data_IF_342755470849
#
_entry.id   IF_342755470849
#
_cell.length_a   1.000
_cell.length_b   1.000
_cell.length_c   1.000
_cell.angle_alpha   90.00
_cell.angle_beta   90.00
_cell.angle_gamma   90.00
#
_symmetry.space_group_name_H-M   'P 1'
#
loop_
_entity.id
_entity.type
_entity.pdbx_description
1 polymer ?
#
# COMPACT_ATOMS: atom_id res chain seq x y z
N UNK A 1 -29.55 9.50 30.76
CA UNK A 1 -28.17 9.32 30.82
C UNK A 1 -27.29 10.55 30.15
N UNK A 2 -26.60 11.65 30.56
CA UNK A 2 -26.09 12.58 30.28
C UNK A 2 -25.01 11.99 29.81
N UNK A 3 -24.45 11.77 28.43
CA UNK A 3 -23.05 11.70 28.06
C UNK A 3 -22.15 12.85 28.77
N UNK A 4 -21.37 12.67 29.32
CA UNK A 4 -20.48 13.97 29.85
C UNK A 4 -19.76 13.94 28.66
N UNK A 5 -19.74 15.43 28.17
CA UNK A 5 -18.92 15.37 27.26
C UNK A 5 -17.72 15.82 27.93
N UNK A 6 -16.87 14.28 27.61
CA UNK A 6 -14.98 14.76 28.58
C UNK A 6 -14.36 16.03 27.33
N UNK A 7 -14.75 17.00 27.61
CA UNK A 7 -13.75 17.89 26.81
C UNK A 7 -12.37 17.39 26.34
N UNK A 8 -12.15 16.97 25.35
CA UNK A 8 -11.16 16.23 24.86
C UNK A 8 -10.21 17.36 24.94
N UNK A 9 -9.03 17.47 25.53
CA UNK A 9 -7.98 17.75 25.98
C UNK A 9 -7.21 17.69 24.33
N UNK A 10 -6.72 19.10 23.80
CA UNK A 10 -6.44 19.44 22.56
C UNK A 10 -4.84 19.79 22.79
N UNK A 11 -4.47 19.84 24.02
CA UNK A 11 -2.99 19.71 24.24
C UNK A 11 -2.12 19.16 23.17
N UNK A 12 -1.01 19.58 22.75
CA UNK A 12 0.08 18.73 21.57
C UNK A 12 0.83 18.31 22.36
N UNK A 13 0.78 16.81 22.42
CA UNK A 13 1.98 15.92 23.49
C UNK A 13 2.88 15.56 22.31
N UNK A 14 3.91 14.79 23.31
CA UNK A 14 5.10 13.97 22.37
C UNK A 14 5.16 12.62 23.55
N UNK A 15 5.43 11.40 22.96
CA UNK A 15 5.80 10.46 23.40
C UNK A 15 6.72 9.34 23.28
N UNK A 16 7.53 9.25 23.78
CA UNK A 16 8.25 8.22 23.14
C UNK A 16 8.20 6.44 23.98
N UNK A 17 7.56 5.79 23.08
CA UNK A 17 7.63 4.07 23.42
C UNK A 17 8.81 3.44 23.16
N UNK A 18 8.95 2.86 24.89
CA UNK A 18 9.99 1.66 24.66
C UNK A 18 9.77 0.60 23.88
N UNK A 19 10.75 0.28 22.87
CA UNK A 19 10.95 -1.04 22.12
C UNK A 19 11.92 -1.59 21.70
N UNK A 20 11.88 -3.04 21.54
CA UNK A 20 12.94 -3.88 20.93
C UNK A 20 12.70 -3.69 19.36
N UNK A 21 13.76 -4.58 18.59
CA UNK A 21 13.95 -4.84 17.67
C UNK A 21 12.41 -5.56 16.57
N UNK A 22 11.81 -4.69 15.63
CA UNK A 22 10.92 -5.13 15.18
C UNK A 22 11.25 -4.90 13.91
N UNK A 23 10.11 -5.57 12.60
CA UNK A 23 10.24 -5.64 11.57
C UNK A 23 8.62 -5.35 10.50
N UNK A 24 7.66 -5.35 11.38
CA UNK A 24 6.27 -5.48 11.46
C UNK A 24 5.44 -4.62 12.12
N UNK A 25 4.74 -4.16 11.32
CA UNK A 25 3.95 -3.28 11.95
C UNK A 25 2.24 -3.39 11.51
N UNK A 26 1.27 -3.80 12.34
CA UNK A 26 -0.03 -3.75 12.23
C UNK A 26 -0.81 -2.65 12.77
N UNK A 27 -1.86 -2.27 12.30
CA UNK A 27 -2.21 -0.88 13.07
C UNK A 27 -4.35 -1.12 12.54
N UNK A 28 -4.92 -0.66 14.01
CA UNK A 28 -6.15 -0.74 13.34
C UNK A 28 -6.62 0.53 14.30
N UNK A 29 -5.82 1.51 13.67
CA UNK A 29 -6.22 2.75 14.26
C UNK A 29 -6.44 3.96 13.27
N UNK A 30 -6.52 5.34 13.57
CA UNK A 30 -6.67 6.19 12.91
C UNK A 30 -4.89 7.18 12.84
N UNK A 31 -3.97 6.58 13.17
CA UNK A 31 -2.45 6.87 13.42
C UNK A 31 -2.26 7.22 12.53
N UNK A 32 -1.65 8.41 11.91
CA UNK A 32 -0.33 8.44 10.52
C UNK A 32 1.05 7.92 11.17
N UNK A 33 1.17 6.99 10.57
CA UNK A 33 2.87 6.19 11.00
C UNK A 33 4.12 6.49 9.59
N UNK A 34 4.41 7.09 10.11
CA UNK A 34 5.56 7.91 9.36
C UNK A 34 7.03 6.85 9.84
N UNK A 35 7.59 6.10 8.59
CA UNK A 35 8.22 5.31 8.69
C UNK A 35 9.49 5.96 8.33
N UNK A 36 10.59 5.22 8.82
CA UNK A 36 12.12 5.62 8.16
C UNK A 36 12.98 4.15 8.45
N UNK A 37 13.78 3.91 7.79
CA UNK A 37 14.59 2.73 7.83
C UNK A 37 15.73 3.71 8.02
N UNK A 38 16.32 2.63 9.59
CA UNK A 38 17.39 3.34 10.29
C UNK A 38 18.00 2.34 10.63
N UNK A 39 19.25 2.77 11.29
CA UNK A 39 20.19 1.54 12.17
C UNK A 39 19.55 1.52 13.48
N UNK A 40 18.56 1.90 14.02
CA UNK A 40 17.60 1.87 15.18
C UNK A 40 16.45 1.34 15.44
N UNK A 41 15.77 1.05 16.38
CA UNK A 41 14.78 0.39 16.15
C UNK A 41 13.62 1.86 17.47
N UNK A 42 12.70 2.55 16.73
CA UNK A 42 12.38 3.35 17.98
C UNK A 42 11.00 3.84 17.01
N UNK A 43 10.18 4.33 18.43
CA UNK A 43 9.00 4.75 18.47
C UNK A 43 8.46 5.71 19.04
N UNK A 44 7.72 7.04 18.71
CA UNK A 44 7.85 8.70 19.01
C UNK A 44 6.40 8.94 18.73
N UNK A 45 5.25 9.15 19.63
CA UNK A 45 3.75 9.56 19.12
C UNK A 45 4.07 11.30 19.33
N UNK A 46 3.35 11.81 18.34
CA UNK A 46 3.53 13.00 18.39
C UNK A 46 1.65 13.24 18.07
N UNK A 47 0.73 14.28 18.80
CA UNK A 47 0.04 14.67 18.63
C UNK A 47 -1.22 15.24 19.90
N UNK A 48 -2.59 15.00 19.32
CA UNK A 48 -3.39 15.58 20.63
C UNK A 48 -3.53 14.69 21.71
N UNK A 49 -3.27 14.97 22.68
CA UNK A 49 -3.54 14.71 24.02
C UNK A 49 -4.66 13.41 24.18
N UNK A 50 -5.58 13.22 23.81
CA UNK A 50 -6.87 12.58 23.96
C UNK A 50 -6.01 11.36 23.29
N UNK A 51 -5.97 11.76 22.24
CA UNK A 51 -5.52 10.84 20.98
C UNK A 51 -4.81 10.21 21.30
N UNK A 52 -3.59 10.75 21.59
CA UNK A 52 -1.96 9.89 22.22
C UNK A 52 -2.29 9.21 23.54
N UNK A 53 -3.16 9.45 24.27
CA UNK A 53 -3.41 8.69 25.52
C UNK A 53 -4.54 7.20 25.25
N UNK A 54 -5.11 7.42 24.46
CA UNK A 54 -6.21 6.50 23.42
C UNK A 54 -5.14 5.34 22.93
N UNK A 55 -3.96 5.78 22.59
CA UNK A 55 -3.47 5.03 21.47
C UNK A 55 -2.55 3.91 22.40
N UNK A 56 -2.90 2.93 22.05
CA UNK A 56 -1.97 1.65 22.35
C UNK A 56 -0.85 1.37 21.37
N UNK A 57 0.51 0.88 21.60
CA UNK A 57 1.15 0.75 20.93
C UNK A 57 2.04 -0.66 21.70
N UNK A 58 1.63 -2.01 21.36
CA UNK A 58 2.22 -2.90 21.66
C UNK A 58 3.20 -3.71 20.88
N UNK A 59 4.53 -4.21 21.70
CA UNK A 59 5.49 -5.53 20.84
C UNK A 59 4.92 -6.99 21.04
N UNK A 60 4.58 -7.30 20.24
CA UNK A 60 4.70 -8.97 19.91
C UNK A 60 5.38 -9.41 19.28
N UNK A 61 6.83 -10.17 20.30
CA UNK A 61 8.20 -10.51 19.18
C UNK A 61 8.66 -9.07 18.20
N UNK A 62 8.34 -9.67 16.78
CA UNK A 62 9.08 -8.78 15.58
C UNK A 62 7.52 -8.09 15.51
N UNK A 63 6.80 -7.58 15.86
CA UNK A 63 5.52 -6.91 15.58
C UNK A 63 5.06 -5.85 16.20
N UNK A 64 4.95 -4.77 16.02
CA UNK A 64 4.25 -3.42 16.25
C UNK A 64 2.88 -3.53 16.53
N UNK A 65 2.06 -3.57 17.27
CA UNK A 65 0.02 -3.83 17.04
C UNK A 65 -0.13 -2.41 17.90
N UNK A 66 -0.91 -1.38 16.98
CA UNK A 66 -0.99 -0.01 16.90
C UNK A 66 -3.11 -0.85 17.19
N UNK A 67 -3.34 -0.33 19.12
CA UNK A 67 -4.58 -0.50 19.33
C UNK A 67 -5.33 0.37 19.66
N UNK A 68 -6.63 1.06 20.15
CA UNK A 68 -7.08 1.75 20.96
C UNK A 68 -7.44 1.27 22.52
N UNK A 69 -7.12 1.93 23.19
CA UNK A 69 -7.10 1.79 24.79
C UNK A 69 -8.61 1.61 24.89
N UNK A 70 -9.60 2.30 24.72
CA UNK A 70 -10.67 2.54 24.70
C UNK A 70 -12.19 2.34 23.71
N UNK A 71 -13.35 2.65 23.97
CA UNK A 71 -13.98 2.91 22.71
C UNK A 71 -13.90 4.10 22.12
N UNK A 72 -14.10 4.39 21.10
CA UNK A 72 -13.81 5.34 20.27
C UNK A 72 -14.39 6.78 20.55
N UNK A 73 -13.16 7.45 20.86
CA UNK A 73 -13.81 8.84 21.07
C UNK A 73 -14.10 9.82 20.36
N UNK A 74 -15.30 10.00 20.01
CA UNK A 74 -15.26 11.70 19.17
C UNK A 74 -15.05 12.75 19.23
N UNK A 75 -13.81 12.96 18.39
CA UNK A 75 -13.25 14.34 18.44
C UNK A 75 -13.79 15.80 17.20
N UNK A 76 -14.51 16.03 17.89
CA UNK A 76 -14.57 17.41 17.55
C UNK A 76 -14.03 18.50 17.70
N UNK A 77 -13.33 19.17 15.95
CA UNK A 77 -12.03 19.73 15.39
C UNK A 77 -11.21 18.95 14.88
N UNK A 78 -9.93 19.90 14.57
CA UNK A 78 -8.77 19.79 14.24
C UNK A 78 -7.65 18.61 15.08
N UNK A 79 -7.90 17.27 14.66
CA UNK A 79 -7.00 16.48 16.33
C UNK A 79 -5.60 16.01 15.07
N UNK A 80 -4.42 15.57 15.57
CA UNK A 80 -3.61 14.88 14.63
C UNK A 80 -2.99 13.98 15.80
N UNK A 81 -2.81 12.59 15.05
CA UNK A 81 -2.44 11.58 15.53
C UNK A 81 -0.93 11.23 14.64
N UNK A 82 0.35 11.21 15.18
CA UNK A 82 1.37 10.77 14.57
C UNK A 82 2.07 9.80 14.96
N UNK A 83 2.81 8.88 14.48
CA UNK A 83 3.90 8.18 15.20
C UNK A 83 4.56 7.90 14.28
N UNK A 84 5.84 8.20 14.71
CA UNK A 84 7.34 8.21 14.06
C UNK A 84 8.07 7.14 14.41
N UNK A 85 8.31 5.95 13.77
CA UNK A 85 8.80 4.81 13.94
C UNK A 85 10.28 4.38 12.53
N UNK A 86 10.81 4.04 13.15
CA UNK A 86 12.34 3.55 12.88
C UNK A 86 12.44 2.48 12.83
N UNK A 87 13.19 1.69 12.34
CA UNK A 87 13.81 0.49 12.38
C UNK A 87 14.60 0.01 11.31
N UNK A 88 15.65 -1.06 11.91
CA UNK A 88 16.77 -1.48 10.68
C UNK A 88 16.08 -2.20 9.41
N UNK A 89 14.85 -2.69 9.80
CA UNK A 89 13.96 -3.79 8.31
C UNK A 89 13.03 -3.34 8.55
N UNK A 90 11.97 -3.67 7.85
CA UNK A 90 10.41 -3.61 7.57
C UNK A 90 10.10 -5.00 6.65
N UNK A 91 9.27 -5.92 6.79
CA UNK A 91 9.02 -6.88 6.12
C UNK A 91 7.20 -7.19 5.90
N UNK A 92 7.04 -6.45 6.87
CA UNK A 92 5.56 -6.52 6.57
C UNK A 92 4.79 -5.06 7.32
N UNK A 93 3.58 -4.42 6.33
CA UNK A 93 2.74 -3.52 6.79
C UNK A 93 1.38 -3.90 6.84
N UNK A 94 0.79 -3.85 7.26
CA UNK A 94 -0.89 -4.48 7.89
C UNK A 94 -1.76 -3.05 8.40
N UNK A 95 -2.55 -2.62 7.51
CA UNK A 95 -3.42 -1.28 8.54
C UNK A 95 -5.02 -1.89 7.98
N UNK A 96 -5.40 -1.71 8.45
CA UNK A 96 -7.25 -1.67 9.14
C UNK A 96 -7.84 -0.59 10.01
N UNK A 97 -7.54 0.36 9.82
CA UNK A 97 -8.07 1.49 10.16
C UNK A 97 -8.03 2.76 8.90
N UNK A 98 -8.25 4.09 9.44
CA UNK A 98 -8.17 5.34 8.57
C UNK A 98 -6.85 5.59 8.59
N UNK A 99 -6.05 5.32 9.57
CA UNK A 99 -4.82 5.92 9.53
C UNK A 99 -4.21 5.69 7.71
N UNK A 100 -2.91 6.50 8.09
CA UNK A 100 -1.90 6.39 6.87
C UNK A 100 -0.38 5.49 7.42
N UNK A 101 0.46 5.35 6.15
CA UNK A 101 1.51 4.71 6.44
C UNK A 101 2.39 5.54 4.90
N UNK A 102 3.41 6.16 5.82
CA UNK A 102 4.17 6.95 4.45
C UNK A 102 5.61 6.99 5.01
N UNK A 103 6.03 5.93 4.02
CA UNK A 103 8.05 5.83 3.84
C UNK A 103 8.52 7.10 3.60
N UNK A 104 9.17 7.43 4.86
CA UNK A 104 10.04 8.62 4.76
C UNK A 104 11.45 8.43 3.71
N UNK A 105 11.62 7.48 3.90
CA UNK A 105 12.87 6.93 3.87
C UNK A 105 12.84 5.66 2.33
N UNK A 106 13.47 5.49 1.34
CA UNK A 106 13.90 4.18 0.92
C UNK A 106 13.63 3.40 1.77
N UNK A 107 13.41 1.91 1.25
CA UNK A 107 13.35 0.39 1.91
C UNK A 107 14.42 -0.86 0.83
N UNK A 108 14.87 -0.86 2.01
CA UNK A 108 15.91 -2.27 1.32
C UNK A 108 15.50 -3.57 2.40
N UNK A 109 14.71 -4.35 1.72
CA UNK A 109 14.64 -5.71 2.26
C UNK A 109 14.36 -7.23 1.73
N UNK A 110 14.47 -8.12 2.05
CA UNK A 110 13.86 -9.33 1.45
C UNK A 110 12.80 -9.67 0.93
N UNK A 111 12.38 -9.59 1.61
CA UNK A 111 10.51 -9.42 1.09
C UNK A 111 9.51 -8.47 1.90
N UNK A 112 8.58 -7.94 1.14
CA UNK A 112 7.99 -6.84 1.75
C UNK A 112 6.46 -7.24 1.52
N UNK A 113 5.89 -7.28 2.49
CA UNK A 113 4.08 -7.46 2.46
C UNK A 113 3.49 -6.17 2.84
N UNK A 114 2.48 -5.68 2.02
CA UNK A 114 2.39 -4.62 2.39
C UNK A 114 0.37 -4.93 1.58
N UNK A 115 -0.57 -4.59 3.00
CA UNK A 115 -2.20 -5.41 3.04
C UNK A 115 -2.56 -4.07 3.56
N UNK A 116 -3.70 -3.01 2.78
CA UNK A 116 -4.23 -2.06 3.37
C UNK A 116 -5.65 -2.80 3.01
N UNK A 117 -6.56 -2.70 4.26
CA UNK A 117 -7.96 -3.29 4.43
C UNK A 117 -8.72 -1.94 4.54
N UNK A 118 -8.47 -0.72 4.91
CA UNK A 118 -9.00 0.38 5.49
C UNK A 118 -8.89 1.42 4.60
N UNK A 119 -9.40 2.60 4.86
CA UNK A 119 -9.85 3.73 4.11
C UNK A 119 -8.58 4.92 4.06
N UNK A 120 -7.52 4.34 4.78
CA UNK A 120 -6.25 5.22 4.93
C UNK A 120 -5.27 4.93 3.59
N UNK A 121 -4.31 5.36 3.24
CA UNK A 121 -3.40 5.88 2.36
C UNK A 121 -2.05 4.69 2.63
N UNK A 122 -1.44 4.39 1.77
CA UNK A 122 0.04 3.67 1.49
C UNK A 122 1.07 4.33 0.84
N UNK A 123 1.96 5.23 1.43
CA UNK A 123 2.85 6.01 0.42
C UNK A 123 4.25 5.28 0.57
N UNK A 124 4.79 4.70 -0.43
CA UNK A 124 6.16 4.15 -0.05
C UNK A 124 6.64 4.84 -1.66
N UNK A 125 8.45 5.55 -1.19
CA UNK A 125 9.31 5.82 -2.17
C UNK A 125 9.70 4.06 -3.13
N UNK A 126 11.08 4.47 -2.63
CA UNK A 126 11.92 3.09 -3.63
C UNK A 126 12.12 2.04 -2.86
N UNK A 127 11.27 1.15 -3.43
CA UNK A 127 11.68 -0.21 -2.27
C UNK A 127 12.50 -1.12 -3.51
N UNK A 128 13.62 -1.97 -2.77
CA UNK A 128 15.15 -2.90 -3.19
C UNK A 128 14.59 -4.29 -2.51
N UNK A 129 14.10 -5.45 -3.00
CA UNK A 129 14.14 -6.12 -2.71
C UNK A 129 13.57 -7.63 -3.65
N UNK A 130 13.71 -8.90 -3.03
CA UNK A 130 13.48 -9.95 -3.97
C UNK A 130 11.63 -9.93 -4.19
N UNK A 131 11.35 -9.72 -3.16
CA UNK A 131 9.74 -10.28 -3.35
C UNK A 131 8.63 -9.41 -2.80
N UNK A 132 8.11 -8.58 -3.55
CA UNK A 132 7.05 -7.65 -3.04
C UNK A 132 5.45 -7.91 -2.70
N UNK A 133 5.02 -7.78 -2.15
CA UNK A 133 3.37 -8.12 -2.29
C UNK A 133 2.39 -6.58 -1.64
N UNK A 134 1.60 -6.08 -2.58
CA UNK A 134 0.63 -5.23 -2.55
C UNK A 134 -0.06 -5.32 -2.77
N UNK A 135 -1.26 -5.60 -1.92
CA UNK A 135 -2.45 -5.82 -1.50
C UNK A 135 -3.08 -4.68 -1.28
N UNK A 136 -4.44 -4.22 -1.91
CA UNK A 136 -5.18 -3.38 -1.41
C UNK A 136 -6.50 -4.09 -1.28
N UNK A 137 -7.28 -4.09 -0.46
CA UNK A 137 -8.87 -4.24 -0.02
C UNK A 137 -9.59 -2.79 0.98
N UNK A 138 -10.61 -2.35 -0.27
CA UNK A 138 -11.26 -1.23 0.58
C UNK A 138 -10.93 -0.24 -0.04
N UNK A 139 -11.22 1.23 0.45
CA UNK A 139 -11.20 2.20 -0.39
C UNK A 139 -10.70 3.10 -0.34
N UNK A 140 -9.22 2.73 0.31
CA UNK A 140 -7.58 3.56 0.26
C UNK A 140 -7.34 3.13 -0.35
N UNK A 141 -5.98 4.16 -0.77
CA UNK A 141 -5.15 4.49 -2.05
C UNK A 141 -3.42 3.58 -1.72
N UNK A 142 -2.78 2.93 -2.38
CA UNK A 142 -1.56 2.26 -2.45
C UNK A 142 -0.75 3.03 -3.91
N UNK A 143 0.35 3.49 -3.31
CA UNK A 143 0.78 4.66 -4.32
C UNK A 143 2.65 3.93 -3.81
N UNK A 144 3.30 3.43 -5.05
CA UNK A 144 5.18 3.28 -4.76
C UNK A 144 5.33 3.87 -6.02
N UNK A 145 6.75 4.63 -5.91
CA UNK A 145 7.79 5.65 -6.57
C UNK A 145 8.31 4.69 -7.18
N UNK A 146 8.81 3.80 -6.86
CA UNK A 146 9.65 3.12 -7.65
C UNK A 146 9.95 1.73 -6.86
N UNK A 147 10.33 0.64 -7.67
CA UNK A 147 10.09 -0.61 -7.24
C UNK A 147 11.24 -1.79 -7.97
N UNK A 148 12.06 -2.16 -7.41
CA UNK A 148 13.22 -2.71 -8.11
C UNK A 148 13.33 -4.34 -7.17
N UNK A 149 12.79 -5.55 -7.69
CA UNK A 149 13.07 -6.97 -7.34
C UNK A 149 12.73 -7.91 -8.47
N UNK A 150 12.64 -8.65 -7.72
CA UNK A 150 12.70 -10.27 -8.84
C UNK A 150 11.42 -10.54 -8.98
N UNK A 151 10.22 -10.94 -8.19
CA UNK A 151 8.98 -11.08 -8.12
C UNK A 151 8.00 -9.39 -7.25
N UNK A 152 7.16 -9.57 -8.14
CA UNK A 152 6.37 -8.23 -7.46
C UNK A 152 4.72 -8.80 -7.87
N UNK A 153 3.78 -8.99 -6.81
CA UNK A 153 2.75 -9.29 -6.61
C UNK A 153 1.40 -8.64 -6.43
N UNK A 154 1.29 -7.60 -7.30
CA UNK A 154 0.00 -6.70 -6.90
C UNK A 154 -1.35 -7.04 -6.87
N UNK A 155 -2.28 -6.94 -6.11
CA UNK A 155 -3.97 -7.50 -5.96
C UNK A 155 -4.14 -6.36 -5.09
N UNK A 156 -5.52 -5.98 -5.94
CA UNK A 156 -6.91 -4.81 -5.75
C UNK A 156 -7.97 -5.22 -5.69
N UNK A 157 -8.93 -5.04 -4.51
CA UNK A 157 -10.18 -6.12 -4.24
C UNK A 157 -10.42 -4.65 -3.67
N UNK A 158 -11.81 -3.73 -4.69
CA UNK A 158 -12.78 -3.24 -3.77
C UNK A 158 -12.41 -1.89 -4.87
N UNK A 159 -12.68 -0.42 -4.53
CA UNK A 159 -12.94 0.36 -4.95
C UNK A 159 -11.65 1.54 -4.83
N UNK A 160 -10.49 1.28 -4.07
CA UNK A 160 -9.51 2.01 -4.20
C UNK A 160 -8.36 1.91 -5.65
N UNK A 161 -7.44 3.00 -5.48
CA UNK A 161 -6.17 2.94 -6.41
C UNK A 161 -5.04 2.27 -5.82
N UNK A 162 -4.61 1.37 -7.01
CA UNK A 162 -3.29 1.11 -6.81
C UNK A 162 -2.37 1.85 -7.88
N UNK A 163 -1.39 2.40 -7.70
CA UNK A 163 -0.04 2.58 -8.55
C UNK A 163 1.29 2.48 -8.19
N UNK A 164 2.12 2.06 -9.24
CA UNK A 164 3.10 1.62 -8.94
C UNK A 164 3.66 2.59 -10.33
N UNK A 165 4.75 3.96 -10.15
CA UNK A 165 5.25 4.28 -10.86
C UNK A 165 6.31 3.96 -11.81
N UNK A 166 7.16 3.11 -11.29
CA UNK A 166 8.22 2.56 -11.77
C UNK A 166 8.42 0.90 -11.41
N UNK A 167 8.33 -0.22 -12.31
CA UNK A 167 8.29 -1.63 -11.49
C UNK A 167 9.65 -2.28 -12.62
N UNK A 168 10.86 -2.57 -11.66
CA UNK A 168 11.96 -3.38 -12.44
C UNK A 168 11.51 -4.62 -11.80
N UNK A 169 11.55 -5.87 -12.55
CA UNK A 169 10.95 -7.44 -11.97
C UNK A 169 12.03 -8.12 -12.80
N UNK A 170 11.31 -9.64 -12.49
CA UNK A 170 11.40 -10.65 -13.74
C UNK A 170 10.18 -10.78 -13.88
N UNK A 171 9.48 -10.83 -12.71
CA UNK A 171 7.84 -11.74 -13.02
C UNK A 171 7.19 -10.35 -12.30
N UNK A 172 6.11 -9.79 -13.01
CA UNK A 172 5.19 -9.26 -12.00
C UNK A 172 4.01 -9.95 -12.38
N UNK A 173 2.77 -9.84 -11.32
CA UNK A 173 1.37 -10.52 -11.34
C UNK A 173 0.37 -9.56 -11.25
N UNK A 174 -0.19 -9.20 -11.54
CA UNK A 174 -1.28 -8.21 -11.19
C UNK A 174 -2.89 -8.68 -11.44
N UNK A 175 -3.61 -8.34 -10.33
CA UNK A 175 -5.08 -8.73 -9.96
C UNK A 175 -5.55 -7.30 -9.72
N UNK A 176 -6.84 -7.53 -10.30
CA UNK A 176 -7.69 -6.30 -10.28
C UNK A 176 -9.26 -6.89 -10.32
N UNK A 177 -9.77 -6.58 -9.05
CA UNK A 177 -11.13 -7.18 -8.86
C UNK A 177 -12.51 -6.12 -8.23
N UNK A 178 -13.10 -5.87 -8.95
CA UNK A 178 -13.81 -5.01 -8.50
C UNK A 178 -14.04 -3.46 -9.44
N UNK A 179 -14.09 -2.60 -9.21
CA UNK A 179 -14.21 -1.12 -9.43
C UNK A 179 -12.99 -0.27 -9.29
N UNK A 180 -12.16 -0.30 -8.66
CA UNK A 180 -10.70 0.74 -8.59
C UNK A 180 -9.98 0.56 -10.04
N UNK A 181 -9.12 1.41 -9.62
CA UNK A 181 -8.18 1.81 -10.65
C UNK A 181 -6.56 0.91 -9.81
N UNK A 182 -5.69 -0.20 -11.13
CA UNK A 182 -4.67 -0.40 -10.82
C UNK A 182 -3.47 0.28 -12.23
N UNK A 183 -2.41 1.08 -11.99
CA UNK A 183 -1.59 1.80 -12.60
C UNK A 183 -0.74 1.30 -12.60
N UNK A 184 0.41 1.01 -13.14
CA UNK A 184 1.64 0.34 -13.66
C UNK A 184 3.10 1.17 -14.83
N UNK A 185 3.62 1.28 -14.56
CA UNK A 185 4.95 1.39 -15.90
C UNK A 185 5.88 0.43 -15.34
N UNK A 186 6.61 -0.57 -15.92
CA UNK A 186 6.71 -1.59 -16.16
C UNK A 186 7.87 -1.49 -17.06
N UNK A 187 9.19 -1.71 -16.58
CA UNK A 187 10.69 -1.40 -17.00
C UNK A 187 11.48 -2.96 -17.24
N UNK A 188 11.52 -4.04 -18.32
CA UNK A 188 12.48 -4.46 -18.59
C UNK A 188 11.83 -5.69 -17.66
N UNK A 189 10.31 -5.79 -17.61
CA UNK A 189 10.30 -7.21 -17.03
C UNK A 189 9.60 -8.21 -17.84
N UNK A 190 10.72 -9.60 -17.34
CA UNK A 190 10.61 -10.69 -18.60
C UNK A 190 9.26 -11.02 -18.80
N UNK A 191 8.61 -11.31 -17.80
CA UNK A 191 7.01 -12.25 -17.69
C UNK A 191 6.12 -11.33 -17.06
N UNK A 192 4.94 -10.77 -17.38
CA UNK A 192 3.93 -9.85 -16.94
C UNK A 192 2.56 -11.26 -16.92
N UNK A 193 1.72 -11.18 -16.02
CA UNK A 193 0.23 -11.61 -15.99
C UNK A 193 -0.52 -10.59 -15.10
N UNK A 194 -2.18 -10.35 -15.97
CA UNK A 194 -2.45 -9.32 -15.27
C UNK A 194 -4.15 -9.79 -16.05
N UNK A 195 -4.66 -9.36 -14.73
CA UNK A 195 -5.96 -9.78 -14.93
C UNK A 195 -7.46 -9.00 -14.05
N UNK A 196 -8.08 -8.74 -15.32
CA UNK A 196 -9.09 -7.30 -14.71
C UNK A 196 -10.58 -8.25 -14.30
N UNK A 197 -11.43 -8.33 -13.04
CA UNK A 197 -12.63 -8.70 -13.71
C UNK A 197 -13.40 -7.63 -12.55
N UNK A 198 -14.07 -7.30 -13.18
CA UNK A 198 -15.67 -6.18 -12.58
C UNK A 198 -15.47 -4.95 -13.77
N UNK A 199 -15.74 -3.73 -13.02
CA UNK A 199 -15.61 -2.99 -14.06
C UNK A 199 -14.85 -1.69 -13.84
N UNK A 200 -13.71 -1.69 -12.84
CA UNK A 200 -12.42 -1.34 -12.81
C UNK A 200 -11.64 -1.05 -13.75
N UNK A 201 -10.72 -0.35 -14.26
CA UNK A 201 -9.46 0.16 -14.87
C UNK A 201 -7.92 -0.43 -14.74
N UNK A 202 -7.29 -0.92 -15.56
CA UNK A 202 -6.05 -1.80 -15.45
C UNK A 202 -5.56 -0.96 -16.34
N UNK A 203 -4.13 0.11 -16.18
CA UNK A 203 -3.60 0.42 -17.03
C UNK A 203 -1.91 0.03 -17.21
N UNK A 204 -1.43 -0.28 -17.87
CA UNK A 204 0.07 -0.82 -17.79
C UNK A 204 0.74 -0.21 -19.17
N UNK A 205 1.59 0.61 -18.62
CA UNK A 205 2.92 1.15 -19.22
C UNK A 205 4.04 0.24 -19.72
N UNK A 206 4.57 -0.17 -20.68
CA UNK A 206 5.90 -1.36 -21.13
C UNK A 206 6.76 -0.48 -21.35
N UNK A 207 8.28 -0.67 -20.73
CA UNK A 207 9.04 -0.37 -21.54
C UNK A 207 10.52 -1.37 -21.70
N UNK A 208 9.98 -1.93 -22.94
CA UNK A 208 10.91 -2.84 -23.26
C UNK A 208 10.59 -4.07 -22.46
N UNK A 209 9.88 -4.60 -22.12
CA UNK A 209 9.20 -5.83 -21.67
C UNK A 209 9.40 -6.90 -22.37
N UNK A 210 9.08 -8.05 -22.06
CA UNK A 210 8.89 -9.60 -23.06
C UNK A 210 7.40 -10.05 -22.87
N UNK A 211 7.16 -10.98 -22.35
CA UNK A 211 5.66 -11.46 -22.31
C UNK A 211 4.80 -10.56 -21.31
N UNK A 212 3.31 -10.32 -21.95
CA UNK A 212 2.62 -10.38 -21.25
C UNK A 212 1.09 -10.49 -21.17
N UNK A 213 0.69 -11.74 -20.02
CA UNK A 213 -0.93 -12.63 -20.76
C UNK A 213 -1.67 -11.73 -19.93
N UNK A 214 -2.88 -11.33 -20.54
CA UNK A 214 -3.78 -10.52 -19.83
C UNK A 214 -4.96 -10.78 -20.12
N UNK A 215 -5.86 -10.93 -19.09
CA UNK A 215 -7.29 -11.55 -18.97
C UNK A 215 -8.18 -10.64 -18.33
N UNK A 216 -9.42 -10.11 -19.39
CA UNK A 216 -10.33 -9.08 -19.09
C UNK A 216 -11.62 -9.92 -18.57
N UNK A 217 -12.18 -10.42 -17.85
CA UNK A 217 -13.53 -10.41 -17.38
C UNK A 217 -14.75 -9.34 -17.33
N UNK A 218 -15.94 -9.29 -17.71
CA UNK A 218 -16.62 -7.84 -17.37
C UNK A 218 -16.29 -6.84 -17.84
N UNK A 219 -16.81 -5.51 -17.39
CA UNK A 219 -17.48 -4.33 -17.84
C UNK A 219 -16.16 -3.24 -18.05
N UNK A 220 -15.13 -3.70 -17.37
CA UNK A 220 -14.19 -2.72 -17.52
C UNK A 220 -12.94 -2.73 -18.33
N UNK A 221 -12.00 -1.43 -18.20
CA UNK A 221 -11.19 -1.36 -19.31
C UNK A 221 -9.62 -1.64 -19.31
N UNK A 222 -8.70 -2.33 -20.05
CA UNK A 222 -7.76 -2.68 -20.20
C UNK A 222 -6.93 -1.72 -20.92
N UNK A 223 -6.40 -0.84 -20.73
CA UNK A 223 -5.13 0.03 -21.48
C UNK A 223 -3.57 -0.51 -21.34
N UNK A 224 -3.42 -1.10 -22.41
CA UNK A 224 -1.77 -1.02 -22.58
C UNK A 224 -1.24 -0.79 -23.67
N UNK A 225 0.00 -0.04 -23.15
CA UNK A 225 0.91 0.84 -24.13
C UNK A 225 2.45 0.44 -23.74
N UNK A 226 3.39 0.86 -24.79
CA UNK A 226 4.62 0.80 -24.89
C UNK A 226 4.74 -0.20 -25.82
N UNK A 227 6.11 -0.83 -25.26
CA UNK A 227 6.81 -1.97 -26.34
C UNK A 227 6.88 -3.50 -25.38
N UNK A 228 6.26 -4.52 -26.04
CA UNK A 228 6.52 -5.63 -25.41
C UNK A 228 6.88 -6.61 -26.76
N UNK A 229 7.43 -7.88 -26.44
CA UNK A 229 7.93 -9.02 -27.40
C UNK A 229 6.70 -9.28 -27.53
N UNK A 230 6.33 -10.36 -26.91
CA UNK A 230 4.66 -11.34 -26.95
C UNK A 230 3.21 -10.44 -26.17
N UNK A 231 2.23 -10.88 -26.57
CA UNK A 231 0.79 -10.30 -25.99
C UNK A 231 -0.04 -11.28 -26.39
N UNK A 232 -0.66 -12.18 -25.28
CA UNK A 232 -1.60 -13.15 -24.98
C UNK A 232 -2.90 -12.30 -24.58
N UNK A 233 -4.25 -12.48 -25.09
CA UNK A 233 -5.07 -11.55 -24.27
C UNK A 233 -6.39 -12.73 -24.55
N UNK A 234 -7.24 -12.30 -23.43
CA UNK A 234 -8.33 -13.15 -23.24
C UNK A 234 -9.21 -12.05 -22.82
N UNK A 235 -10.57 -12.42 -23.60
CA UNK A 235 -11.47 -11.21 -23.28
C UNK A 235 -13.10 -11.67 -23.27
N UNK A 236 -13.99 -11.69 -21.75
CA UNK A 236 -15.13 -12.52 -22.12
C UNK A 236 -16.01 -11.10 -21.08
N UNK A 237 -16.84 -10.57 -21.92
CA UNK A 237 -17.79 -9.18 -21.19
C UNK A 237 -18.14 -8.36 -22.34
N UNK A 238 -18.40 -7.43 -21.89
CA UNK A 238 -18.84 -5.63 -22.60
C UNK A 238 -16.72 -4.64 -22.74
N UNK A 239 -16.46 -5.09 -21.61
CA UNK A 239 -14.74 -4.28 -21.67
C UNK A 239 -14.08 -4.57 -22.61
N UNK A 240 -13.48 -3.40 -22.57
CA UNK A 240 -12.24 -3.51 -24.10
C UNK A 240 -10.58 -3.45 -23.51
N UNK A 241 -10.12 -4.09 -24.28
CA UNK A 241 -8.76 -4.14 -24.44
C UNK A 241 -7.78 -3.30 -25.28
N UNK A 242 -7.50 -2.24 -24.90
CA UNK A 242 -7.39 -0.70 -25.65
C UNK A 242 -5.13 -1.31 -26.13
N UNK A 243 -5.39 -1.80 -27.38
CA UNK A 243 -3.34 -1.71 -27.32
C UNK A 243 -2.67 -1.25 -28.67
N UNK A 244 -3.96 0.41 -28.97
CA UNK A 244 -3.50 1.29 -30.50
C UNK A 244 -2.32 1.75 -29.67
N UNK A 245 -1.59 2.18 -28.65
CA UNK A 245 -0.25 2.49 -28.04
C UNK A 245 0.67 1.27 -28.06
N UNK A 246 0.13 -0.11 -27.82
CA UNK A 246 1.14 -1.12 -27.99
C UNK A 246 2.25 -1.45 -29.36
N UNK A 247 3.34 -1.37 -29.10
CA UNK A 247 3.88 -1.78 -30.08
C UNK A 247 4.51 -3.45 -29.52
N UNK A 248 4.81 -4.48 -30.51
CA UNK A 248 5.42 -5.64 -30.28
C UNK A 248 7.18 -5.63 -30.66
N UNK A 249 7.97 -5.39 -30.24
CA UNK A 249 9.43 -5.56 -31.13
C UNK A 249 9.30 -6.89 -31.50
N UNK A 250 10.07 -6.83 -32.85
CA UNK A 250 10.81 -8.33 -33.50
C UNK A 250 11.53 -8.13 -33.16
#
# INVERSE_FOLDING_TARGET
>A
YSSKDLKADRSFVKRVVKVGYFCKIESYTSADIKFVQGKTSSVRIEGTKSLVDNLDIKQNGETLVFTTKGRGMRIVGPARLTVYVSSPDITSVYLKGSGNFEAQSNIDTDALNVELSGSGDVDLRKVLCDNISLRLRGSGDVEAQAVDCAVANFELLGSGDLEVKMLKARNANAALRGSGDLDATLKGVADVKASLQGSGDLDLDFINCGNADIDLRGSGDVELKGTLRTLNTSKKGSGDIDRSQLRLAR
#
